data_IF_819837514623
#
_entry.id   IF_819837514623
#
_cell.length_a   1.000
_cell.length_b   1.000
_cell.length_c   1.000
_cell.angle_alpha   90.00
_cell.angle_beta   90.00
_cell.angle_gamma   90.00
#
_symmetry.space_group_name_H-M   'P 1'
#
loop_
_entity.id
_entity.type
_entity.pdbx_description
1 polymer ?
#
# COMPACT_ATOMS: atom_id res chain seq x y z
N UNK A 1 -15.12 -6.57 9.25
CA UNK A 1 -14.56 -5.16 8.90
C UNK A 1 -13.33 -4.99 9.73
N UNK A 2 -12.34 -4.93 9.45
CA UNK A 2 -10.75 -4.42 9.95
C UNK A 2 -11.08 -3.21 10.91
N UNK A 3 -10.42 -3.93 11.85
CA UNK A 3 -10.89 -2.33 12.76
C UNK A 3 -8.99 -2.31 13.17
N UNK A 4 -8.85 -1.10 12.51
CA UNK A 4 -7.88 -0.57 12.59
C UNK A 4 -6.96 0.36 13.63
N UNK A 5 -5.94 0.02 14.42
CA UNK A 5 -5.08 1.25 15.42
C UNK A 5 -4.61 2.21 14.69
N UNK A 6 -4.65 2.27 13.67
CA UNK A 6 -3.90 3.49 12.93
C UNK A 6 -3.64 2.86 11.32
N UNK A 7 -4.34 3.76 10.67
CA UNK A 7 -4.18 3.69 9.75
C UNK A 7 -4.66 5.24 8.27
N UNK A 8 -4.19 5.23 7.40
CA UNK A 8 -4.22 6.00 6.55
C UNK A 8 -4.91 5.58 5.33
N UNK A 9 -5.36 6.78 4.35
CA UNK A 9 -6.34 6.61 3.27
C UNK A 9 -5.82 7.19 2.11
N UNK A 10 -5.25 6.00 1.01
CA UNK A 10 -4.58 6.93 -0.67
C UNK A 10 -5.82 6.52 -1.27
N UNK A 11 -6.54 7.67 -1.76
CA UNK A 11 -6.83 7.76 -3.70
C UNK A 11 -5.77 7.17 -3.94
N UNK A 12 -6.22 6.67 -5.25
CA UNK A 12 -5.39 6.33 -6.50
C UNK A 12 -4.90 7.42 -7.71
N UNK A 13 -3.83 7.38 -7.90
CA UNK A 13 -4.27 8.14 -9.25
C UNK A 13 -4.41 7.25 -10.28
N UNK A 14 -4.44 7.52 -11.37
CA UNK A 14 -4.21 6.48 -12.85
C UNK A 14 -2.90 5.54 -12.96
N UNK A 15 -1.84 6.44 -12.57
CA UNK A 15 -0.83 5.74 -12.71
C UNK A 15 -0.54 4.98 -12.10
N UNK A 16 -0.88 4.60 -10.61
CA UNK A 16 -1.36 3.77 -9.25
C UNK A 16 -2.15 3.09 -9.69
N UNK A 17 -3.12 2.98 -10.44
CA UNK A 17 -4.18 1.75 -10.46
C UNK A 17 -4.55 1.38 -12.32
N UNK A 18 -3.61 1.87 -13.21
CA UNK A 18 -3.52 1.02 -14.65
C UNK A 18 -2.70 0.39 -14.74
N UNK A 19 -2.62 -0.88 -14.57
CA UNK A 19 -1.80 -2.10 -14.47
C UNK A 19 -1.29 -1.76 -16.19
N UNK A 20 -2.23 -1.97 -17.59
CA UNK A 20 -1.72 -1.72 -18.95
C UNK A 20 -1.19 -0.85 -19.25
N UNK A 21 -0.62 0.70 -18.19
CA UNK A 21 -0.32 1.56 -18.84
C UNK A 21 0.94 1.84 -17.44
N UNK A 22 1.27 0.79 -17.02
CA UNK A 22 2.36 1.19 -15.49
C UNK A 22 2.56 -0.29 -15.21
N UNK A 23 4.23 -0.76 -15.39
CA UNK A 23 4.63 -1.93 -14.46
C UNK A 23 4.80 -1.23 -13.45
N UNK A 24 4.05 -0.60 -12.00
CA UNK A 24 3.87 0.12 -11.33
C UNK A 24 3.26 -0.88 -10.27
N UNK A 25 4.55 -1.64 -10.10
CA UNK A 25 3.83 -2.47 -8.09
C UNK A 25 4.33 -1.47 -7.09
N UNK A 26 4.04 -0.19 -7.17
CA UNK A 26 3.89 0.89 -6.42
C UNK A 26 3.13 1.66 -6.13
N UNK A 27 2.79 1.87 -4.71
CA UNK A 27 2.56 2.82 -4.14
C UNK A 27 2.97 4.20 -3.73
N UNK A 28 3.23 5.60 -4.33
CA UNK A 28 3.59 6.76 -4.07
C UNK A 28 3.43 7.09 -3.11
N UNK A 29 4.41 7.62 -2.14
CA UNK A 29 4.47 9.15 -1.65
C UNK A 29 4.05 9.31 -0.94
N UNK A 30 3.02 9.08 -0.04
CA UNK A 30 1.97 9.02 0.56
C UNK A 30 2.66 9.46 2.43
N UNK A 31 2.82 10.80 2.33
CA UNK A 31 3.35 11.02 4.15
C UNK A 31 2.40 10.47 4.88
N UNK A 32 1.22 9.83 4.54
CA UNK A 32 0.66 8.97 5.77
C UNK A 32 1.65 7.53 6.16
N UNK A 33 1.96 6.95 4.82
CA UNK A 33 2.82 5.58 4.89
C UNK A 33 3.89 6.11 5.48
N UNK A 34 4.71 7.08 5.47
CA UNK A 34 6.10 7.39 5.98
C UNK A 34 5.89 7.49 7.55
N UNK A 35 4.34 8.01 7.74
CA UNK A 35 4.07 8.48 9.16
C UNK A 35 3.54 6.97 10.15
N UNK A 36 3.21 5.84 9.01
CA UNK A 36 2.93 4.22 9.69
C UNK A 36 4.34 3.55 9.62
N UNK A 37 5.26 4.15 8.93
CA UNK A 37 6.40 2.23 8.52
C UNK A 37 7.66 3.74 8.92
N UNK A 38 7.43 4.61 9.08
CA UNK A 38 9.03 5.66 9.78
C UNK A 38 9.76 5.91 7.99
N UNK A 39 10.92 6.21 8.58
CA UNK A 39 11.90 6.62 7.32
C UNK A 39 12.94 5.51 7.00
N UNK A 40 13.03 4.76 7.98
CA UNK A 40 13.99 3.02 7.84
C UNK A 40 13.16 2.33 6.38
N UNK A 41 14.04 1.87 5.58
CA UNK A 41 13.96 0.50 4.68
C UNK A 41 13.55 -0.17 5.71
N UNK A 42 12.31 -1.08 4.90
CA UNK A 42 11.75 -2.47 5.28
C UNK A 42 11.80 -3.56 4.28
N UNK A 43 12.35 -4.32 4.13
CA UNK A 43 12.22 -5.54 2.98
C UNK A 43 11.30 -6.77 3.17
N UNK A 44 10.53 -7.29 2.16
CA UNK A 44 9.62 -8.55 2.48
C UNK A 44 9.12 -8.61 3.53
N UNK A 45 8.33 -7.72 3.84
CA UNK A 45 7.42 -7.79 5.34
C UNK A 45 6.55 -8.14 4.53
N UNK A 46 5.34 -8.60 5.50
CA UNK A 46 4.22 -8.90 5.02
C UNK A 46 3.19 -7.89 4.85
N UNK A 47 2.58 -8.33 4.15
CA UNK A 47 1.07 -7.25 3.58
C UNK A 47 -0.24 -7.85 3.17
N UNK A 48 -1.52 -7.71 4.04
CA UNK A 48 -2.43 -8.12 3.72
C UNK A 48 -3.63 -7.56 2.95
N UNK A 49 -3.92 -8.14 1.53
CA UNK A 49 -4.63 -7.31 0.74
C UNK A 49 -5.77 -7.91 0.94
N UNK A 50 -7.22 -7.03 0.88
CA UNK A 50 -8.28 -7.48 0.80
C UNK A 50 -9.52 -6.63 0.34
N UNK A 51 -10.77 -7.03 0.36
CA UNK A 51 -11.89 -5.94 -0.33
C UNK A 51 -12.61 -5.57 0.58
N UNK A 52 -13.02 -4.10 0.85
CA UNK A 52 -13.73 -3.88 2.10
C UNK A 52 -15.19 -4.88 1.87
N UNK A 53 -15.42 -5.35 3.28
CA UNK A 53 -16.41 -5.97 3.19
C UNK A 53 -16.53 -7.67 3.20
N UNK A 54 -15.14 -8.03 2.22
CA UNK A 54 -14.58 -9.23 1.82
C UNK A 54 -13.24 -9.44 2.97
N UNK A 55 -13.52 -9.98 4.53
CA UNK A 55 -12.41 -10.65 4.98
C UNK A 55 -11.91 -12.02 5.10
N UNK A 56 -13.40 -12.53 4.12
CA UNK A 56 -13.27 -14.30 3.73
C UNK A 56 -12.06 -14.36 3.09
N UNK A 57 -11.70 -13.48 2.06
CA UNK A 57 -10.33 -13.56 0.78
C UNK A 57 -9.28 -12.47 0.76
N UNK A 58 -9.03 -13.14 2.07
CA UNK A 58 -7.10 -12.18 2.51
C UNK A 58 -6.41 -12.36 1.55
N UNK A 59 -5.68 -11.82 1.03
CA UNK A 59 -4.29 -12.19 -0.50
C UNK A 59 -3.01 -11.45 0.54
N UNK A 60 -2.44 -12.28 1.13
CA UNK A 60 -1.01 -12.27 1.89
C UNK A 60 0.33 -11.93 0.73
N UNK A 61 0.67 -11.14 0.62
CA UNK A 61 1.88 -11.17 -0.18
C UNK A 61 3.12 -10.37 0.74
N UNK A 62 4.37 -10.72 0.26
CA UNK A 62 5.50 -9.70 0.45
C UNK A 62 5.62 -8.01 0.01
N UNK A 63 5.32 -7.56 0.57
CA UNK A 63 5.89 -5.82 0.50
C UNK A 63 7.19 -4.97 0.92
N UNK A 64 8.02 -4.10 -0.12
CA UNK A 64 9.12 -3.38 0.61
C UNK A 64 8.60 -1.66 0.59
N UNK A 65 8.92 -1.69 1.84
CA UNK A 65 9.12 -0.03 2.04
C UNK A 65 10.22 0.36 1.67
N UNK A 66 10.40 1.48 0.87
CA UNK A 66 11.98 2.33 0.09
C UNK A 66 11.93 3.94 -0.04
N UNK A 67 12.93 4.25 -0.09
CA UNK A 67 13.36 5.62 -0.82
C UNK A 67 13.41 5.60 -1.60
N UNK A 68 12.64 5.57 -2.91
CA UNK A 68 13.25 5.64 -4.51
C UNK A 68 14.09 6.77 -4.67
N UNK A 69 14.86 7.61 -4.30
CA UNK A 69 15.75 8.88 -4.09
C UNK A 69 16.88 8.02 -3.16
N UNK A 70 16.84 7.14 -2.59
CA UNK A 70 18.06 6.91 -1.41
C UNK A 70 19.38 7.50 -1.59
N UNK A 71 19.79 7.49 -3.10
CA UNK A 71 20.93 7.90 -3.13
C UNK A 71 20.83 9.63 -3.97
N UNK A 72 19.90 10.18 -3.50
CA UNK A 72 19.84 11.93 -4.00
C UNK A 72 19.93 12.36 -2.36
N UNK A 73 20.78 13.62 -2.37
CA UNK A 73 21.10 14.40 -1.21
C UNK A 73 20.38 15.23 -0.49
N UNK A 74 19.39 15.51 -1.26
CA UNK A 74 18.55 16.41 -0.62
C UNK A 74 16.66 15.84 -0.76
N UNK A 75 16.40 15.38 -1.82
CA UNK A 75 15.17 14.93 -1.85
C UNK A 75 14.99 13.55 -1.42
N UNK A 76 13.70 13.29 -0.92
CA UNK A 76 13.53 11.64 -0.73
C UNK A 76 11.88 11.74 -1.69
N UNK A 77 11.71 10.15 -2.01
CA UNK A 77 10.52 9.95 -2.46
C UNK A 77 10.32 8.43 -1.96
N UNK A 78 9.17 8.37 -1.29
CA UNK A 78 8.94 6.94 -0.35
C UNK A 78 8.53 6.41 -0.87
N UNK A 79 8.47 5.35 -1.40
CA UNK A 79 7.79 4.06 -2.24
C UNK A 79 7.09 3.02 -1.56
N UNK A 80 6.00 2.24 -1.74
CA UNK A 80 5.55 1.03 -0.85
C UNK A 80 5.49 0.21 -2.49
N UNK A 81 6.49 -0.96 -2.66
CA UNK A 81 6.51 -1.98 -3.72
C UNK A 81 5.85 -2.75 -2.99
N UNK A 82 4.81 -3.69 -4.02
CA UNK A 82 3.62 -4.53 -3.61
C UNK A 82 3.86 -5.64 -4.42
N UNK A 83 3.60 -6.81 -4.69
CA UNK A 83 3.36 -8.08 -5.97
C UNK A 83 1.77 -7.74 -6.50
N UNK A 84 1.48 -8.46 -7.76
CA UNK A 84 0.27 -8.39 -7.99
C UNK A 84 -0.66 -9.30 -7.62
N UNK A 85 -1.32 -8.91 -7.52
CA UNK A 85 -2.31 -9.62 -6.37
C UNK A 85 -4.28 -9.33 -6.94
N UNK A 86 -5.22 -9.89 -6.91
CA UNK A 86 -7.01 -9.26 -7.39
C UNK A 86 -7.12 -8.02 -6.85
N UNK A 87 -6.85 -7.66 -5.49
CA UNK A 87 -6.95 -6.68 -4.88
C UNK A 87 -6.93 -5.57 -5.87
N UNK A 88 -5.39 -5.26 -5.96
CA UNK A 88 -5.00 -4.41 -6.76
C UNK A 88 -5.21 -4.62 -8.13
N UNK A 89 -4.96 -5.84 -8.47
CA UNK A 89 -5.92 -5.80 -10.30
C UNK A 89 -7.10 -4.96 -10.49
N UNK A 90 -8.42 -5.21 -9.52
CA UNK A 90 -9.64 -4.33 -9.15
C UNK A 90 -9.34 -2.70 -9.19
N UNK A 91 -8.47 -2.81 -8.47
CA UNK A 91 -8.67 -1.01 -8.13
C UNK A 91 -8.06 -0.28 -9.58
N UNK A 92 -9.00 1.00 -9.65
CA UNK A 92 -9.32 1.91 -10.74
C UNK A 92 -8.81 3.25 -10.13
N UNK A 93 -8.54 4.52 -11.16
CA UNK A 93 -8.26 5.58 -10.75
C UNK A 93 -9.31 5.78 -9.72
N UNK A 94 -9.28 7.03 -8.91
CA UNK A 94 -9.89 7.30 -7.59
C UNK A 94 -10.21 6.52 -7.09
N UNK A 95 -10.28 5.00 -7.09
CA UNK A 95 -10.42 4.16 -5.64
C UNK A 95 -9.44 4.42 -4.50
N UNK A 96 -9.75 3.97 -3.53
CA UNK A 96 -9.07 4.22 -2.36
C UNK A 96 -8.85 2.97 -1.54
N UNK A 97 -7.97 3.36 -1.37
CA UNK A 97 -7.32 2.54 -0.25
C UNK A 97 -7.04 2.47 0.87
N UNK A 98 -7.37 1.88 2.43
CA UNK A 98 -7.23 2.09 3.61
C UNK A 98 -6.12 1.38 3.98
N UNK A 99 -5.48 1.76 4.60
CA UNK A 99 -3.79 1.41 4.63
C UNK A 99 -3.20 1.51 6.32
N UNK A 100 -3.15 0.48 6.71
CA UNK A 100 -2.64 0.37 8.28
C UNK A 100 -2.82 -0.80 9.09
N UNK A 101 -2.15 -0.46 10.47
CA UNK A 101 -2.12 -1.88 11.54
C UNK A 101 -3.54 -2.06 12.46
N UNK A 102 -3.38 -3.18 12.14
CA UNK A 102 -4.74 -3.68 13.09
C UNK A 102 -4.13 -3.74 14.85
N UNK A 103 -4.83 -4.29 15.84
CA UNK A 103 -4.41 -4.27 16.68
C UNK A 103 -3.45 -5.54 17.39
N UNK A 104 -3.38 -6.70 16.16
CA UNK A 104 -2.59 -7.66 16.01
C UNK A 104 -1.12 -7.32 15.46
N UNK A 105 -1.24 -6.09 15.41
CA UNK A 105 -0.12 -5.40 14.05
C UNK A 105 0.23 -6.34 12.84
N UNK A 106 -0.96 -7.02 12.37
CA UNK A 106 -0.88 -7.19 10.86
C UNK A 106 -0.83 -5.51 10.05
N UNK A 107 -0.74 -6.07 8.80
CA UNK A 107 -0.32 -4.93 8.06
C UNK A 107 -1.26 -5.08 7.00
N UNK A 108 -1.90 -4.08 6.68
CA UNK A 108 -3.44 -4.27 5.92
C UNK A 108 -3.44 -3.46 4.83
N UNK A 109 -3.92 -3.94 3.27
CA UNK A 109 -3.97 -2.96 2.54
C UNK A 109 -5.87 -2.98 2.01
N UNK A 110 -6.90 -2.90 2.38
CA UNK A 110 -8.29 -2.70 2.08
C UNK A 110 -8.37 -1.65 1.03
N UNK A 111 -9.31 -2.35 -0.22
CA UNK A 111 -9.56 -1.75 -1.12
C UNK A 111 -11.11 -1.33 -0.49
N UNK A 112 -11.19 -0.17 -0.74
CA UNK A 112 -12.58 0.49 -0.12
C UNK A 112 -13.77 0.37 -1.31
N UNK A 113 -14.99 0.39 -1.25
CA UNK A 113 -16.32 -0.04 -2.23
C UNK A 113 -16.20 1.10 -2.84
#
# INVERSE_FOLDING_TARGET
MIEFDKYITKKLSAVEAEPDRSNQHELNGVSGLKALLGEQRKDNFNAHFVFEGDSSRVIAKKVTWYDAREQHPERSEFRLYFQTNDVMTAAREGSVLKIGFDHERVFWIELAS
#
